data_IF_608807742817
#
_entry.id   IF_608807742817
#
_cell.length_a   1.000
_cell.length_b   1.000
_cell.length_c   1.000
_cell.angle_alpha   90.00
_cell.angle_beta   90.00
_cell.angle_gamma   90.00
#
_symmetry.space_group_name_H-M   'P 1'
#
loop_
_entity.id
_entity.type
_entity.pdbx_description
1 polymer ?
#
# COMPACT_ATOMS: atom_id res chain seq x y z
N UNK A 1 4.74 3.69 -3.83
CA UNK A 1 3.23 3.43 -2.26
C UNK A 1 4.37 3.38 -1.30
N UNK A 2 4.65 2.73 -1.01
CA UNK A 2 5.82 2.38 -0.05
C UNK A 2 6.46 3.39 1.17
N UNK A 3 7.20 4.07 0.21
CA UNK A 3 8.07 4.63 0.89
C UNK A 3 6.89 6.51 1.02
N UNK A 4 5.64 6.32 0.17
CA UNK A 4 5.09 7.58 0.70
C UNK A 4 4.06 7.10 1.98
N UNK A 5 3.59 5.98 2.31
CA UNK A 5 2.79 5.60 3.32
C UNK A 5 3.78 5.50 4.58
N UNK A 6 5.26 5.06 4.41
CA UNK A 6 6.12 5.35 5.71
C UNK A 6 6.03 6.56 6.25
N UNK A 7 6.12 7.81 4.80
CA UNK A 7 6.19 9.32 5.32
C UNK A 7 4.98 9.43 6.16
N UNK A 8 3.84 8.71 6.56
CA UNK A 8 2.76 8.54 6.99
C UNK A 8 2.34 7.74 8.16
N UNK A 9 3.31 7.18 8.48
CA UNK A 9 3.77 6.26 9.60
C UNK A 9 2.89 4.96 9.65
N UNK A 10 2.53 4.74 7.84
CA UNK A 10 2.49 3.12 7.72
C UNK A 10 3.03 2.46 6.89
N UNK A 11 3.64 1.51 7.65
CA UNK A 11 4.77 0.58 7.38
C UNK A 11 3.71 -0.56 6.27
N UNK A 12 4.34 -0.93 4.92
CA UNK A 12 3.92 -1.93 4.10
C UNK A 12 5.18 -2.63 3.42
N UNK A 13 4.94 -3.38 2.93
CA UNK A 13 6.13 -4.72 2.63
C UNK A 13 5.58 -4.72 1.26
N UNK A 14 6.36 -4.18 0.27
CA UNK A 14 6.05 -4.58 -1.43
C UNK A 14 5.98 -6.21 -1.72
N UNK A 15 5.01 -6.48 -2.61
CA UNK A 15 4.40 -7.99 -3.08
C UNK A 15 5.44 -8.43 -3.91
N UNK A 16 6.33 -7.61 -4.74
CA UNK A 16 7.22 -7.92 -5.78
C UNK A 16 7.77 -9.71 -5.52
N UNK A 17 8.62 -9.64 -4.33
CA UNK A 17 9.66 -10.26 -3.21
C UNK A 17 8.29 -11.80 -3.39
N UNK A 18 7.56 -11.96 -3.62
CA UNK A 18 6.66 -13.10 -3.43
C UNK A 18 5.69 -13.83 -4.25
N UNK A 19 6.68 -13.59 -5.51
CA UNK A 19 5.82 -13.74 -6.98
C UNK A 19 7.43 -14.23 -7.78
N UNK A 20 7.41 -15.25 -8.13
CA UNK A 20 8.22 -15.87 -9.14
C UNK A 20 8.81 -15.82 -10.18
N UNK A 21 7.83 -14.79 -10.92
CA UNK A 21 7.78 -14.19 -12.20
C UNK A 21 9.17 -12.98 -12.27
N UNK A 22 9.66 -13.03 -13.80
CA UNK A 22 10.35 -12.10 -13.93
C UNK A 22 10.17 -10.95 -13.76
N UNK A 23 9.15 -10.64 -13.57
CA UNK A 23 8.01 -9.12 -14.36
C UNK A 23 6.93 -9.41 -13.34
N UNK A 24 6.95 -9.19 -12.26
CA UNK A 24 6.41 -9.62 -10.92
C UNK A 24 5.32 -8.85 -10.96
N UNK A 25 4.10 -8.62 -10.59
CA UNK A 25 2.53 -7.97 -10.06
C UNK A 25 3.18 -6.34 -9.32
N UNK A 26 2.94 -5.52 -9.36
CA UNK A 26 3.40 -3.89 -9.21
C UNK A 26 2.26 -3.64 -7.93
N UNK A 27 1.29 -4.22 -7.76
CA UNK A 27 -0.15 -3.40 -7.08
C UNK A 27 -0.20 -4.80 -5.96
N UNK A 28 0.61 -5.41 -5.72
CA UNK A 28 0.40 -6.02 -4.82
C UNK A 28 1.11 -5.65 -3.33
N UNK A 29 0.81 -5.53 -1.52
CA UNK A 29 1.39 -5.59 -0.67
C UNK A 29 1.05 -6.93 0.59
N UNK A 30 2.19 -6.84 1.04
CA UNK A 30 1.81 -8.08 2.19
C UNK A 30 1.85 -6.60 3.26
N UNK A 31 0.44 -7.36 4.17
CA UNK A 31 0.07 -6.55 5.73
C UNK A 31 0.35 -7.77 6.91
N UNK A 32 1.27 -7.37 8.01
CA UNK A 32 1.22 -8.20 9.20
C UNK A 32 0.38 -7.93 9.86
N UNK A 33 -0.33 -7.70 10.43
CA UNK A 33 -1.32 -7.26 12.18
C UNK A 33 -1.66 -7.76 13.18
N UNK A 34 -0.17 -9.22 13.12
CA UNK A 34 -0.30 -9.82 14.75
C UNK A 34 0.42 -8.63 15.85
N UNK A 35 1.10 -7.47 15.31
CA UNK A 35 1.69 -6.79 15.87
C UNK A 35 1.51 -5.21 16.41
N UNK A 36 0.00 -5.51 15.49
CA UNK A 36 -0.47 -3.90 15.52
C UNK A 36 -1.83 -4.06 16.53
N UNK A 37 -1.80 -3.53 17.78
CA UNK A 37 -2.66 -2.81 18.30
C UNK A 37 -4.06 -3.00 17.39
N UNK A 38 -5.21 -3.36 17.61
CA UNK A 38 -6.41 -3.74 16.74
C UNK A 38 -7.20 -1.80 16.74
N UNK A 39 -7.30 -1.28 17.60
CA UNK A 39 -7.54 0.10 17.72
C UNK A 39 -6.73 0.94 16.38
N UNK A 40 -5.88 0.37 16.14
CA UNK A 40 -4.60 1.21 15.04
C UNK A 40 -4.96 0.60 13.31
N UNK A 41 -5.68 -0.40 13.54
CA UNK A 41 -5.39 -0.75 12.21
C UNK A 41 -6.51 -0.11 10.86
N UNK A 42 -7.67 0.21 11.78
CA UNK A 42 -8.38 1.56 10.92
C UNK A 42 -7.61 2.28 10.10
N UNK A 43 -6.96 2.76 11.36
CA UNK A 43 -6.40 4.59 11.31
C UNK A 43 -5.12 4.09 10.07
N UNK A 44 -4.61 3.03 10.08
CA UNK A 44 -3.34 2.69 9.42
C UNK A 44 -3.81 2.72 7.91
N UNK A 45 -5.15 1.75 7.50
CA UNK A 45 -5.92 1.23 6.35
C UNK A 45 -5.81 2.86 5.90
N UNK A 46 -7.05 3.69 6.71
CA UNK A 46 -7.61 4.82 6.14
C UNK A 46 -6.37 6.04 5.78
N UNK A 47 -5.39 5.85 6.53
CA UNK A 47 -4.05 6.26 5.53
C UNK A 47 -3.38 6.01 4.87
N UNK A 48 -3.09 4.51 4.63
CA UNK A 48 -2.55 3.93 3.36
C UNK A 48 -3.57 4.24 2.53
N UNK A 49 -4.92 4.52 2.32
CA UNK A 49 -6.07 4.72 1.57
C UNK A 49 -6.21 5.95 0.68
N UNK A 50 -5.83 6.88 1.56
CA UNK A 50 -5.77 8.63 1.28
C UNK A 50 -3.79 8.70 0.51
N UNK A 51 -2.61 7.95 0.85
CA UNK A 51 -1.82 7.69 0.20
C UNK A 51 -1.94 7.20 -1.18
N UNK A 52 -2.77 6.15 -1.14
CA UNK A 52 -2.81 5.74 -2.58
C UNK A 52 -4.00 6.68 -3.44
N UNK A 53 -4.51 7.19 -2.88
CA UNK A 53 -5.34 8.38 -3.75
C UNK A 53 -4.73 9.25 -4.14
N UNK A 54 -3.95 9.78 -3.40
CA UNK A 54 -2.73 11.01 -3.66
C UNK A 54 -1.41 10.08 -4.74
N UNK A 55 -1.31 9.36 -4.91
CA UNK A 55 -0.32 8.62 -6.13
C UNK A 55 -1.25 7.88 -7.62
N UNK A 56 -2.06 7.62 -6.94
CA UNK A 56 -2.99 7.23 -8.47
C UNK A 56 -3.28 8.43 -9.56
N UNK A 57 -2.67 8.35 -10.42
CA UNK A 57 -2.64 9.35 -12.01
C UNK A 57 -4.44 9.41 -11.82
N UNK A 58 -5.13 10.56 -12.13
CA UNK A 58 -6.01 10.67 -12.59
C UNK A 58 -6.84 9.76 -13.65
N UNK A 59 -7.07 8.83 -13.20
CA UNK A 59 -7.84 7.63 -14.52
C UNK A 59 -7.90 8.70 -15.63
N UNK A 60 -6.84 8.86 -16.98
CA UNK A 60 -7.16 9.35 -17.95
C UNK A 60 -8.86 9.21 -18.66
N UNK A 61 -9.10 10.27 -18.68
CA UNK A 61 -10.95 10.01 -19.24
C UNK A 61 -10.65 9.93 -20.14
N UNK A 62 -10.36 8.70 -21.29
CA UNK A 62 -10.22 8.28 -22.39
C UNK A 62 -11.79 8.24 -22.82
N UNK A 63 -13.08 8.44 -22.99
CA UNK A 63 -13.36 9.00 -24.83
C UNK A 63 -12.54 7.60 -25.54
#
# INVERSE_FOLDING_TARGET
LAGAALGRGVLIEPGDVFFADERPPSRFVRLGFAAIPSQRIEDGIRALAAVHATLRPAANTLR
#
